data_IF_352129870747
#
_entry.id   IF_352129870747
#
_cell.length_a   1.000
_cell.length_b   1.000
_cell.length_c   1.000
_cell.angle_alpha   90.00
_cell.angle_beta   90.00
_cell.angle_gamma   90.00
#
_symmetry.space_group_name_H-M   'P 1'
#
loop_
_entity.id
_entity.type
_entity.pdbx_description
1 polymer ?
#
# COMPACT_ATOMS: atom_id res chain seq x y z
N UNK A 1 -6.26 2.98 -0.73
CA UNK A 1 -5.13 3.94 -1.19
C UNK A 1 -5.58 5.35 -1.02
N UNK A 2 -4.43 5.89 -0.24
CA UNK A 2 -4.72 7.11 -0.06
C UNK A 2 -4.95 8.02 -1.08
N UNK A 3 -5.70 8.63 -1.39
CA UNK A 3 -6.48 9.70 -2.45
C UNK A 3 -5.90 11.43 -2.63
N UNK A 4 -5.22 11.73 -1.00
CA UNK A 4 -4.18 12.91 -0.66
C UNK A 4 -2.95 13.10 -1.10
N UNK A 5 -2.10 11.58 -1.08
CA UNK A 5 -0.92 11.40 -1.62
C UNK A 5 -0.98 11.57 -3.62
N UNK A 6 -2.28 11.21 -4.28
CA UNK A 6 -2.29 11.37 -5.60
C UNK A 6 -2.26 12.49 -6.35
N UNK A 7 -3.08 13.85 -5.54
CA UNK A 7 -3.05 15.05 -5.83
C UNK A 7 -1.79 15.79 -5.74
N UNK A 8 -0.74 15.50 -4.99
CA UNK A 8 0.13 16.36 -4.82
C UNK A 8 1.18 15.83 -5.82
N UNK A 9 1.37 14.70 -6.31
CA UNK A 9 1.72 14.32 -7.35
C UNK A 9 1.54 15.13 -8.83
N UNK A 10 0.19 15.25 -9.23
CA UNK A 10 -0.38 16.35 -10.32
C UNK A 10 0.22 17.87 -10.20
N UNK A 11 0.23 18.23 -9.07
CA UNK A 11 0.61 19.77 -8.99
C UNK A 11 1.96 20.10 -9.62
N UNK A 12 2.53 18.92 -9.37
CA UNK A 12 4.39 18.72 -9.96
C UNK A 12 4.23 18.69 -11.90
N UNK A 13 2.96 18.17 -12.37
CA UNK A 13 2.97 18.11 -14.27
C UNK A 13 2.59 19.28 -14.44
N UNK A 14 1.92 20.02 -13.88
CA UNK A 14 1.46 21.41 -14.49
C UNK A 14 2.78 22.35 -14.74
N UNK A 15 3.53 22.48 -13.78
CA UNK A 15 4.77 23.45 -14.29
C UNK A 15 6.02 23.33 -15.32
N UNK A 16 6.08 22.21 -15.40
CA UNK A 16 7.07 21.56 -16.57
C UNK A 16 6.87 22.08 -17.88
N UNK A 17 5.80 22.95 -18.04
CA UNK A 17 5.37 23.05 -20.22
C UNK A 17 6.63 24.35 -20.35
N UNK A 18 7.95 24.61 -20.27
CA UNK A 18 8.63 26.13 -20.76
C UNK A 18 10.03 25.36 -20.82
N UNK A 19 10.32 24.12 -20.67
CA UNK A 19 11.83 23.63 -21.02
C UNK A 19 11.35 23.36 -22.81
N UNK A 20 12.21 23.77 -23.61
CA UNK A 20 12.01 23.13 -25.13
C UNK A 20 12.36 21.27 -24.99
N UNK A 21 11.92 20.54 -25.48
CA UNK A 21 12.08 19.43 -25.73
C UNK A 21 12.95 18.99 -26.66
N UNK A 22 13.98 19.64 -26.66
CA UNK A 22 14.84 18.55 -27.89
C UNK A 22 15.79 17.96 -27.08
N UNK A 23 15.49 16.61 -26.49
CA UNK A 23 16.40 15.59 -25.84
C UNK A 23 15.86 14.85 -24.77
N UNK A 24 14.61 15.01 -24.82
CA UNK A 24 13.57 13.80 -23.81
C UNK A 24 13.17 12.81 -24.29
N UNK A 25 13.80 11.72 -24.61
CA UNK A 25 13.65 10.24 -24.78
C UNK A 25 12.27 10.38 -24.36
N UNK A 26 11.36 10.22 -25.23
CA UNK A 26 10.43 9.07 -24.86
C UNK A 26 10.14 8.58 -23.52
N UNK A 27 9.81 8.87 -22.01
CA UNK A 27 9.79 8.04 -21.11
C UNK A 27 8.37 7.40 -21.29
N UNK A 28 8.82 6.30 -21.97
CA UNK A 28 7.69 4.84 -21.94
C UNK A 28 7.45 4.32 -20.67
N UNK A 29 6.67 4.66 -20.43
CA UNK A 29 5.77 4.67 -18.84
C UNK A 29 6.42 3.37 -18.45
N UNK A 30 7.67 3.31 -17.48
CA UNK A 30 8.09 2.65 -16.75
C UNK A 30 8.96 2.01 -15.83
N UNK A 31 8.11 2.84 -15.04
CA UNK A 31 8.18 3.22 -13.13
C UNK A 31 6.86 2.24 -12.59
N UNK A 32 7.02 1.00 -12.50
CA UNK A 32 6.66 0.16 -11.53
C UNK A 32 7.35 -0.05 -10.64
N UNK A 33 8.16 0.91 -9.52
CA UNK A 33 8.44 0.64 -8.59
C UNK A 33 8.23 0.09 -7.62
N UNK A 34 8.15 -1.70 -7.81
CA UNK A 34 7.72 -2.30 -6.77
C UNK A 34 8.81 -2.14 -5.97
N UNK A 35 8.86 -1.94 -4.32
CA UNK A 35 9.99 -2.40 -3.62
C UNK A 35 10.46 -3.19 -2.92
N UNK A 36 10.09 -4.58 -3.92
CA UNK A 36 10.77 -5.70 -3.59
C UNK A 36 10.32 -6.65 -5.34
N UNK A 37 11.74 -6.84 -5.57
CA UNK A 37 12.33 -7.10 -7.02
C UNK A 37 12.37 -9.22 -6.99
N UNK A 38 11.24 -9.21 -6.28
CA UNK A 38 10.89 -10.69 -6.09
C UNK A 38 10.27 -11.10 -7.44
N UNK A 39 10.24 -12.22 -8.10
CA UNK A 39 9.31 -12.60 -9.08
C UNK A 39 8.12 -13.00 -8.18
N UNK A 40 7.12 -12.23 -8.97
CA UNK A 40 5.50 -13.15 -8.01
C UNK A 40 5.21 -14.34 -8.26
N UNK A 41 5.43 -14.78 -7.18
CA UNK A 41 5.34 -15.98 -6.48
C UNK A 41 3.71 -16.83 -7.49
N UNK A 42 4.25 -17.51 -8.11
CA UNK A 42 3.09 -18.24 -9.05
C UNK A 42 2.39 -19.36 -7.91
N UNK A 43 0.79 -18.87 -7.75
CA UNK A 43 0.61 -19.85 -6.74
C UNK A 43 0.73 -21.55 -7.39
N UNK A 44 0.18 -22.54 -6.86
CA UNK A 44 0.41 -23.82 -7.16
C UNK A 44 -0.72 -24.03 -8.47
N UNK A 45 -0.46 -24.33 -9.43
CA UNK A 45 -1.40 -24.63 -10.67
C UNK A 45 -2.65 -25.17 -10.14
N UNK A 46 -3.62 -25.00 -10.01
CA UNK A 46 -5.01 -25.42 -9.87
C UNK A 46 -5.48 -25.40 -8.56
N UNK A 47 -5.07 -24.74 -7.69
CA UNK A 47 -5.57 -24.11 -6.26
C UNK A 47 -5.57 -22.67 -6.43
N UNK A 48 -6.32 -21.94 -5.92
CA UNK A 48 -6.86 -20.47 -5.39
C UNK A 48 -7.26 -20.45 -3.78
N UNK A 49 -5.16 -19.52 -3.50
CA UNK A 49 -5.82 -20.02 -2.30
C UNK A 49 -6.38 -18.06 -1.45
N UNK A 50 -6.63 -18.30 -0.38
CA UNK A 50 -7.37 -16.81 0.24
C UNK A 50 -7.19 -16.71 1.89
N UNK A 51 -6.92 -15.59 2.54
CA UNK A 51 -7.36 -15.88 3.92
C UNK A 51 -8.05 -14.56 4.00
N UNK A 52 -9.25 -14.71 5.12
CA UNK A 52 -10.17 -13.88 5.90
C UNK A 52 -9.74 -13.71 6.85
N UNK A 53 -10.21 -12.30 7.65
CA UNK A 53 -9.65 -12.19 8.50
C UNK A 53 -11.50 -11.47 9.32
N UNK A 54 -11.87 -11.74 10.32
CA UNK A 54 -13.11 -11.00 10.65
C UNK A 54 -12.98 -9.68 11.54
N UNK A 55 -12.56 -8.23 11.52
CA UNK A 55 -12.35 -7.12 11.75
C UNK A 55 -13.26 -6.80 13.24
N UNK A 56 -14.51 -7.93 13.32
CA UNK A 56 -15.37 -7.46 14.95
C UNK A 56 -14.81 -8.30 16.21
N UNK A 57 -13.43 -9.43 15.36
CA UNK A 57 -12.96 -9.98 16.75
C UNK A 57 -11.33 -9.25 16.60
N UNK A 58 -10.95 -8.53 15.52
CA UNK A 58 -9.52 -7.95 15.78
C UNK A 58 -9.68 -6.59 16.56
N UNK A 59 -8.39 -6.55 17.07
CA UNK A 59 -8.19 -5.87 18.21
C UNK A 59 -7.16 -4.65 18.24
N UNK A 60 -6.63 -4.91 16.83
CA UNK A 60 -5.48 -3.88 16.62
C UNK A 60 -4.17 -4.20 17.51
N UNK A 61 -3.98 -5.56 17.98
CA UNK A 61 -3.04 -6.05 18.72
C UNK A 61 -1.62 -6.34 18.35
N UNK A 62 -1.42 -5.67 16.92
CA UNK A 62 -0.48 -6.03 15.89
C UNK A 62 0.73 -7.33 16.15
N UNK A 63 -0.01 -8.50 16.85
CA UNK A 63 0.78 -9.91 16.93
C UNK A 63 0.89 -10.38 15.54
N UNK A 64 -0.07 -10.40 14.48
CA UNK A 64 0.09 -10.48 13.47
C UNK A 64 1.18 -10.04 12.52
N UNK A 65 1.44 -8.53 12.79
CA UNK A 65 2.37 -7.83 12.17
C UNK A 65 3.46 -8.37 12.69
N UNK A 66 3.76 -9.13 13.97
CA UNK A 66 5.37 -9.09 14.50
C UNK A 66 5.57 -11.03 14.21
N UNK A 67 4.41 -12.05 14.52
CA UNK A 67 4.52 -12.96 13.59
C UNK A 67 4.67 -12.98 12.23
N UNK A 68 4.61 -12.35 11.40
CA UNK A 68 4.95 -12.13 10.08
C UNK A 68 6.38 -11.94 9.97
N UNK A 69 6.91 -10.62 10.67
CA UNK A 69 8.44 -10.80 11.03
C UNK A 69 9.19 -11.51 11.64
N UNK A 70 8.87 -12.35 12.93
CA UNK A 70 9.72 -13.70 13.05
C UNK A 70 9.64 -14.80 11.94
N UNK A 71 8.87 -14.92 11.10
CA UNK A 71 8.37 -16.07 10.88
C UNK A 71 9.55 -15.81 9.08
N UNK A 72 9.39 -14.75 8.54
CA UNK A 72 9.65 -14.36 7.66
C UNK A 72 10.89 -13.76 7.30
N UNK A 73 11.64 -13.10 9.01
CA UNK A 73 12.46 -12.39 8.84
C UNK A 73 12.83 -11.12 7.99
N UNK A 74 12.03 -10.42 7.73
CA UNK A 74 11.65 -9.58 6.42
C UNK A 74 13.17 -8.37 7.24
N UNK A 75 13.28 -8.02 6.16
CA UNK A 75 14.55 -6.81 6.28
C UNK A 75 14.33 -5.75 7.05
N UNK A 76 15.05 -5.26 7.85
CA UNK A 76 14.74 -3.41 8.60
C UNK A 76 13.92 -2.53 7.54
N UNK A 77 12.98 -2.38 8.27
CA UNK A 77 11.92 -1.25 7.51
C UNK A 77 11.19 -1.55 6.54
N UNK A 78 11.18 -3.17 6.22
CA UNK A 78 10.07 -3.58 5.41
C UNK A 78 8.96 -4.35 5.94
N UNK A 79 7.91 -4.28 5.24
CA UNK A 79 6.60 -4.90 6.54
C UNK A 79 6.02 -5.51 5.33
N UNK A 80 5.64 -7.04 5.71
CA UNK A 80 4.98 -8.02 4.99
C UNK A 80 3.37 -7.52 4.91
N UNK A 81 3.05 -7.23 6.53
CA UNK A 81 1.51 -6.92 6.78
C UNK A 81 2.02 -5.80 7.57
N UNK A 82 0.82 -5.38 8.01
CA UNK A 82 0.39 -3.77 9.05
C UNK A 82 -0.86 -3.96 9.13
N UNK A 83 -1.09 -3.82 10.49
CA UNK A 83 -2.89 -3.53 10.82
C UNK A 83 -2.87 -1.37 11.09
N UNK A 84 -3.58 -1.18 10.84
CA UNK A 84 -3.91 0.48 10.42
C UNK A 84 -5.19 0.38 11.07
N UNK A 85 -4.77 1.60 11.96
CA UNK A 85 -6.21 2.65 12.98
C UNK A 85 -6.40 3.75 12.36
N UNK A 86 -7.90 3.75 12.02
CA UNK A 86 -8.66 5.22 11.60
C UNK A 86 -9.21 5.21 12.66
N UNK A 87 -10.11 6.55 12.56
CA UNK A 87 -10.78 7.53 13.53
C UNK A 87 -12.77 7.21 11.97
N UNK A 88 -13.51 6.70 12.17
CA UNK A 88 -14.27 7.13 11.03
C UNK A 88 -15.51 8.13 11.47
N UNK A 89 -15.48 8.94 10.64
CA UNK A 89 -16.63 10.01 11.02
C UNK A 89 -18.24 9.17 9.95
N UNK A 90 -18.85 8.55 10.88
CA UNK A 90 -20.20 8.27 10.19
C UNK A 90 -20.84 9.23 9.46
N UNK A 91 -21.92 9.12 8.67
CA UNK A 91 -22.64 9.71 8.12
C UNK A 91 -23.75 10.66 9.29
N UNK A 92 -24.50 10.56 10.01
CA UNK A 92 -24.52 10.74 11.43
C UNK A 92 -23.65 11.90 12.40
N UNK A 93 -22.66 11.77 12.25
CA UNK A 93 -21.94 12.98 12.60
C UNK A 93 -20.86 12.01 13.74
N UNK A 94 -21.45 11.05 13.70
CA UNK A 94 -20.93 10.40 15.48
C UNK A 94 -19.34 9.90 14.52
N UNK A 95 -18.15 10.16 15.43
CA UNK A 95 -17.32 9.46 15.43
C UNK A 95 -16.98 8.23 16.22
N UNK A 96 -16.74 6.99 15.58
CA UNK A 96 -16.16 5.38 15.88
C UNK A 96 -14.89 5.48 15.47
N UNK A 97 -13.98 5.06 16.57
CA UNK A 97 -12.50 4.62 16.45
C UNK A 97 -13.07 3.06 16.13
N UNK A 98 -13.02 2.79 14.37
CA UNK A 98 -12.77 1.92 13.91
C UNK A 98 -11.46 1.45 14.38
N UNK A 99 -11.42 0.19 15.57
CA UNK A 99 -9.87 -0.78 15.57
C UNK A 99 -10.36 -1.68 14.85
N UNK A 100 -9.69 -1.69 13.81
CA UNK A 100 -9.09 -3.04 12.86
C UNK A 100 -7.88 -3.57 12.76
#
# INVERSE_FOLDING_TARGET
>A
MDSTKRRFLSAITAGAALVPIAGIGTATAGNVIRNNQSADRKGQVGKRYAMVIDLRKCVGCQACTVGCSIENQAPIGQFRTTVKQYEVTLDDGSTTTQEA
#
